data_IF_035085390476
#
_entry.id   IF_035085390476
#
_cell.length_a   1.000
_cell.length_b   1.000
_cell.length_c   1.000
_cell.angle_alpha   90.00
_cell.angle_beta   90.00
_cell.angle_gamma   90.00
#
_symmetry.space_group_name_H-M   'P 1'
#
loop_
_entity.id
_entity.type
_entity.pdbx_description
1 polymer ?
#
# COMPACT_ATOMS: atom_id res chain seq x y z
N UNK A 1 -19.13 -7.19 18.72
CA UNK A 1 -18.62 -5.97 18.58
C UNK A 1 -17.12 -5.88 19.60
N UNK A 2 -16.05 -5.78 18.84
CA UNK A 2 -14.88 -5.75 19.80
C UNK A 2 -15.17 -3.99 20.48
N UNK A 3 -15.21 -3.90 21.83
CA UNK A 3 -15.37 -2.84 22.28
C UNK A 3 -13.62 -1.99 22.43
N UNK A 4 -13.86 -0.84 21.60
CA UNK A 4 -12.13 -0.05 21.54
C UNK A 4 -11.54 -0.45 20.23
N UNK A 5 -12.20 -1.23 19.67
CA UNK A 5 -11.53 -1.07 18.07
C UNK A 5 -11.91 -0.26 17.28
N UNK A 6 -11.08 0.70 16.11
CA UNK A 6 -11.14 1.73 15.89
C UNK A 6 -11.34 2.00 14.56
N UNK A 7 -10.69 0.40 13.84
CA UNK A 7 -10.66 0.24 12.50
C UNK A 7 -10.34 -1.32 12.42
N UNK A 8 -10.21 -1.80 11.29
CA UNK A 8 -10.03 -2.78 10.58
C UNK A 8 -8.93 -2.90 9.77
N UNK A 9 -7.67 -3.60 9.70
CA UNK A 9 -6.77 -3.77 9.28
C UNK A 9 -7.01 -5.03 7.71
N UNK A 10 -6.95 -4.82 6.41
CA UNK A 10 -7.12 -5.63 5.49
C UNK A 10 -5.80 -5.84 5.00
N UNK A 11 -5.05 -7.18 4.81
CA UNK A 11 -3.70 -7.61 3.77
C UNK A 11 -4.26 -8.19 2.57
N UNK A 12 -4.43 -7.29 1.55
CA UNK A 12 -4.82 -7.55 0.46
C UNK A 12 -3.65 -8.84 -0.81
N UNK A 13 -2.81 -8.29 0.05
CA UNK A 13 -1.43 -9.64 -0.66
C UNK A 13 -0.36 -9.56 0.39
N UNK A 14 0.54 -10.43 0.43
CA UNK A 14 1.83 -10.59 1.42
C UNK A 14 1.35 -10.51 2.92
N UNK A 15 0.32 -11.81 2.95
CA UNK A 15 0.20 -11.26 4.41
C UNK A 15 0.73 -12.51 4.94
N UNK A 16 1.47 -13.05 6.27
CA UNK A 16 1.47 -14.07 7.08
C UNK A 16 0.23 -14.53 7.40
N UNK A 17 0.00 -16.10 7.65
CA UNK A 17 -0.44 -16.78 7.89
C UNK A 17 -1.92 -16.87 7.41
N UNK A 18 -2.56 -16.50 7.77
CA UNK A 18 -4.30 -16.67 7.43
C UNK A 18 -5.23 -15.44 7.27
N UNK A 19 -4.10 -13.75 7.43
CA UNK A 19 -4.63 -12.61 7.18
C UNK A 19 -5.09 -12.44 5.66
N UNK A 20 -4.92 -12.78 5.07
CA UNK A 20 -4.39 -12.91 3.46
C UNK A 20 -6.51 -12.92 3.50
N UNK A 21 -6.46 -11.59 2.07
CA UNK A 21 -8.00 -11.00 1.91
C UNK A 21 -7.86 -10.41 0.10
N UNK A 22 -7.57 -12.02 -0.63
CA UNK A 22 -6.87 -11.15 -1.81
C UNK A 22 -8.55 -11.20 -2.79
N UNK A 23 -9.49 -11.78 -2.71
CA UNK A 23 -10.53 -12.25 -3.22
C UNK A 23 -11.37 -10.86 -3.40
N UNK A 24 -11.80 -10.17 -4.66
CA UNK A 24 -12.50 -8.73 -4.62
C UNK A 24 -14.16 -8.52 -4.10
N UNK A 25 -14.09 -9.91 -3.85
CA UNK A 25 -16.04 -9.65 -3.61
C UNK A 25 -15.64 -9.98 -2.15
N UNK A 26 -14.80 -10.16 -1.30
CA UNK A 26 -14.90 -10.51 -0.20
C UNK A 26 -14.34 -9.32 0.24
N UNK A 27 -13.74 -8.40 -0.36
CA UNK A 27 -13.09 -7.33 0.03
C UNK A 27 -14.03 -6.40 -0.34
N UNK A 28 -15.27 -6.42 -0.86
CA UNK A 28 -16.61 -5.36 -0.99
C UNK A 28 -17.11 -6.00 0.09
N UNK A 29 -17.69 -7.27 0.87
CA UNK A 29 -18.42 -7.51 1.97
C UNK A 29 -17.73 -7.13 2.93
N UNK A 30 -16.35 -6.72 3.37
CA UNK A 30 -15.75 -6.15 4.61
C UNK A 30 -16.01 -4.94 4.08
N UNK A 31 -16.60 -4.20 3.08
CA UNK A 31 -16.43 -2.77 2.90
C UNK A 31 -17.74 -2.45 3.51
N UNK A 32 -18.67 -3.33 3.08
CA UNK A 32 -20.22 -3.22 3.30
C UNK A 32 -20.48 -3.67 5.06
N UNK A 33 -19.65 -4.57 5.38
CA UNK A 33 -20.25 -5.13 6.51
C UNK A 33 -19.85 -4.43 7.70
N UNK A 34 -19.36 -3.56 7.90
CA UNK A 34 -18.59 -2.17 9.09
C UNK A 34 -19.02 -0.96 8.51
N UNK A 35 -19.16 0.09 9.37
CA UNK A 35 -19.08 1.34 9.28
C UNK A 35 -17.51 2.18 10.17
N UNK A 36 -16.75 1.41 10.63
CA UNK A 36 -15.70 1.48 10.84
C UNK A 36 -14.42 1.88 9.87
N UNK A 37 -13.06 2.47 9.91
CA UNK A 37 -12.36 2.82 8.97
C UNK A 37 -11.89 1.49 8.49
N UNK A 38 -11.20 1.35 7.68
CA UNK A 38 -10.98 0.09 6.74
C UNK A 38 -9.80 0.48 6.17
N UNK A 39 -8.04 -0.02 6.84
CA UNK A 39 -6.96 0.47 5.86
C UNK A 39 -6.44 -0.81 5.66
N UNK A 40 -6.12 -0.65 4.34
CA UNK A 40 -5.46 -1.72 3.24
C UNK A 40 -3.79 -1.47 3.51
N UNK A 41 -3.35 -2.92 3.62
CA UNK A 41 -2.13 -3.08 2.61
C UNK A 41 -2.34 -3.64 1.13
N UNK A 42 -2.15 -2.63 0.38
CA UNK A 42 -2.40 -2.93 -1.19
C UNK A 42 -0.70 -3.60 -2.50
N UNK A 43 -1.63 -4.84 -2.12
CA UNK A 43 -0.34 -5.33 -3.50
C UNK A 43 -1.25 -6.30 -3.74
N UNK A 44 -0.83 -6.56 -5.34
CA UNK A 44 -1.99 -7.55 -5.57
C UNK A 44 -1.01 -9.14 -5.52
N UNK A 45 -1.97 -10.06 -5.13
CA UNK A 45 -1.37 -11.21 -4.41
C UNK A 45 -1.43 -12.04 -6.10
N UNK A 46 -2.23 -12.17 -7.05
CA UNK A 46 -1.74 -12.65 -8.21
C UNK A 46 -0.62 -12.03 -9.14
N UNK A 47 -0.05 -11.40 -9.00
CA UNK A 47 1.12 -10.55 -9.25
C UNK A 47 1.98 -10.73 -8.67
N UNK A 48 2.02 -10.96 -7.16
CA UNK A 48 3.26 -11.57 -6.85
C UNK A 48 3.25 -12.55 -6.82
N UNK A 49 2.84 -13.85 -7.07
CA UNK A 49 2.69 -14.90 -7.14
C UNK A 49 3.29 -15.38 -8.54
N UNK A 50 2.85 -14.70 -9.42
CA UNK A 50 3.61 -14.73 -11.63
C UNK A 50 4.83 -13.93 -10.76
N UNK A 51 5.79 -13.11 -10.04
CA UNK A 51 6.72 -12.19 -10.32
C UNK A 51 7.53 -13.18 -9.20
N UNK A 52 7.06 -14.14 -8.22
CA UNK A 52 8.33 -14.94 -7.18
C UNK A 52 9.61 -15.21 -8.03
N UNK A 53 9.28 -15.53 -9.38
CA UNK A 53 10.66 -16.01 -10.03
C UNK A 53 11.37 -15.23 -10.06
N UNK A 54 11.32 -13.74 -10.12
CA UNK A 54 12.61 -12.88 -9.94
C UNK A 54 13.07 -12.74 -8.62
N UNK A 55 12.26 -13.31 -7.52
CA UNK A 55 12.95 -13.19 -6.58
C UNK A 55 14.36 -14.25 -5.73
N UNK A 56 15.57 -13.93 -5.61
CA UNK A 56 16.68 -14.42 -5.34
C UNK A 56 17.03 -14.33 -4.24
N UNK A 57 17.37 -15.85 -3.61
CA UNK A 57 18.06 -16.31 -2.07
C UNK A 57 18.82 -15.46 -2.25
N UNK A 58 19.33 -14.73 -1.31
CA UNK A 58 20.41 -13.70 -0.65
C UNK A 58 20.75 -12.89 -1.55
N UNK A 59 19.64 -12.20 -2.46
CA UNK A 59 20.02 -11.42 -3.08
C UNK A 59 18.54 -9.97 -2.60
N UNK A 60 19.11 -9.51 -1.34
CA UNK A 60 18.14 -8.21 -1.49
C UNK A 60 17.34 -7.35 -2.04
N UNK A 61 18.48 -6.85 -3.28
CA UNK A 61 18.28 -5.99 -4.35
C UNK A 61 16.78 -6.67 -5.24
N UNK A 62 16.72 -8.01 -5.30
CA UNK A 62 15.94 -8.50 -5.92
C UNK A 62 14.15 -7.94 -5.30
N UNK A 63 14.02 -7.73 -4.09
CA UNK A 63 12.95 -7.59 -3.45
C UNK A 63 11.96 -6.38 -4.28
N UNK A 64 12.70 -5.23 -4.60
CA UNK A 64 11.82 -4.04 -5.41
C UNK A 64 11.60 -4.47 -6.84
N UNK A 65 11.92 -5.42 -7.10
CA UNK A 65 12.22 -6.31 -8.67
C UNK A 65 10.82 -7.22 -8.59
N UNK A 66 10.67 -8.26 -8.21
CA UNK A 66 9.99 -8.93 -7.66
C UNK A 66 8.23 -8.05 -6.85
N UNK A 67 8.36 -7.33 -6.43
CA UNK A 67 7.49 -6.86 -5.88
C UNK A 67 7.16 -5.63 -6.37
N UNK A 68 7.20 -5.43 -8.15
CA UNK A 68 6.79 -3.79 -8.33
C UNK A 68 6.13 -3.02 -8.24
N UNK A 69 6.04 -2.05 -9.51
CA UNK A 69 5.25 -1.21 -9.20
C UNK A 69 3.61 -1.34 -9.29
N UNK A 70 3.57 -2.37 -10.36
CA UNK A 70 2.51 -2.84 -11.17
C UNK A 70 1.89 -3.40 -10.24
N UNK A 71 2.18 -4.18 -9.38
CA UNK A 71 1.46 -5.19 -7.80
C UNK A 71 1.10 -4.54 -7.12
N UNK A 72 1.54 -3.30 -7.20
CA UNK A 72 0.81 -1.78 -5.79
C UNK A 72 -0.39 -1.79 -6.56
N UNK A 73 0.15 -0.95 -7.67
CA UNK A 73 -0.64 0.05 -7.97
C UNK A 73 -2.25 -0.66 -9.26
N UNK A 74 -1.93 -2.02 -9.28
CA UNK A 74 -3.05 -2.88 -9.72
C UNK A 74 -4.19 -3.04 -8.63
N UNK A 75 -3.69 -3.49 -7.66
CA UNK A 75 -4.51 -3.45 -6.21
C UNK A 75 -5.01 -2.14 -5.80
N UNK A 76 -4.16 -0.90 -5.91
CA UNK A 76 -5.05 0.42 -5.36
C UNK A 76 -6.00 0.75 -6.39
N UNK A 77 -5.96 0.56 -7.77
CA UNK A 77 -6.83 0.45 -8.40
C UNK A 77 -8.20 -0.02 -8.22
N UNK A 78 -8.01 -1.24 -7.96
CA UNK A 78 -9.29 -2.33 -7.72
C UNK A 78 -9.88 -1.61 -6.32
N UNK A 79 -8.93 -1.31 -5.02
CA UNK A 79 -9.39 -0.82 -4.16
C UNK A 79 -9.90 0.61 -4.32
N UNK A 80 -10.10 1.45 -4.94
CA UNK A 80 -10.45 2.43 -5.64
C UNK A 80 -11.70 2.38 -5.75
N UNK A 81 -11.59 1.61 -7.21
CA UNK A 81 -13.55 0.93 -7.91
C UNK A 81 -14.19 0.63 -7.04
N UNK A 82 -13.47 -0.40 -5.97
CA UNK A 82 -14.75 -1.02 -4.96
C UNK A 82 -15.26 0.41 -4.06
N UNK A 83 -14.23 1.33 -3.35
CA UNK A 83 -14.24 1.99 -2.23
C UNK A 83 -15.47 3.28 -3.41
N UNK A 84 -15.43 3.84 -4.55
CA UNK A 84 -16.05 4.27 -5.04
C UNK A 84 -17.59 3.38 -5.40
N UNK A 85 -17.67 2.26 -5.77
CA UNK A 85 -18.88 1.52 -5.82
C UNK A 85 -19.47 1.21 -4.56
N UNK A 86 -18.89 1.20 -3.47
CA UNK A 86 -19.60 0.90 -2.41
C UNK A 86 -19.60 2.13 -1.58
N UNK A 87 -19.47 2.89 -1.87
CA UNK A 87 -19.20 4.60 -1.45
C UNK A 87 -18.92 4.32 -0.10
N UNK A 88 -17.79 3.74 0.21
CA UNK A 88 -17.18 3.34 1.65
C UNK A 88 -16.01 4.24 1.59
N UNK A 89 -15.53 4.75 2.57
CA UNK A 89 -14.12 5.52 3.19
C UNK A 89 -13.23 4.23 3.48
N UNK A 90 -11.94 4.64 3.01
CA UNK A 90 -11.04 3.38 2.80
C UNK A 90 -9.45 4.20 3.21
N UNK A 91 -9.17 3.83 3.73
CA UNK A 91 -7.18 4.05 3.70
C UNK A 91 -6.20 2.99 3.28
N UNK A 92 -5.42 3.62 2.14
CA UNK A 92 -4.53 3.16 1.57
C UNK A 92 -3.48 3.39 2.87
N UNK A 93 -2.31 2.42 3.26
CA UNK A 93 -1.43 2.27 3.81
C UNK A 93 -0.32 2.60 3.08
N UNK A 94 0.77 3.11 3.27
CA UNK A 94 1.91 3.12 3.17
C UNK A 94 2.40 3.24 1.89
N UNK A 95 1.88 3.98 0.68
CA UNK A 95 1.94 4.23 -0.78
C UNK A 95 3.57 4.31 -0.83
N UNK A 96 3.99 3.97 -2.14
CA UNK A 96 5.61 4.23 -2.42
C UNK A 96 5.80 4.30 -3.92
N UNK A 97 4.86 4.40 -4.43
CA UNK A 97 4.87 4.75 -6.06
C UNK A 97 4.30 6.17 -6.64
N UNK A 98 5.02 6.36 -7.64
CA UNK A 98 4.39 8.11 -7.92
C UNK A 98 3.17 7.56 -9.17
N UNK A 99 2.74 6.45 -9.41
CA UNK A 99 1.46 5.70 -9.97
C UNK A 99 0.53 6.11 -8.99
N UNK A 100 0.92 5.37 -8.07
CA UNK A 100 -0.20 5.02 -7.01
C UNK A 100 -0.70 6.92 -6.40
N UNK A 101 0.22 7.59 -6.15
CA UNK A 101 0.06 9.05 -5.85
C UNK A 101 -0.72 9.67 -6.84
N UNK A 102 -0.37 9.48 -8.18
CA UNK A 102 -0.93 10.37 -9.35
C UNK A 102 -2.93 9.88 -9.24
N UNK A 103 -3.28 8.48 -9.15
CA UNK A 103 -4.73 7.90 -9.09
C UNK A 103 -5.18 7.90 -7.80
N UNK A 104 -4.59 8.07 -7.14
CA UNK A 104 -4.84 8.49 -5.58
C UNK A 104 -5.66 10.45 -5.15
N UNK A 105 -4.69 11.05 -5.79
CA UNK A 105 -4.97 12.51 -5.85
C UNK A 105 -6.22 13.03 -6.17
N UNK A 106 -6.99 11.92 -7.24
CA UNK A 106 -8.08 11.96 -8.33
C UNK A 106 -9.40 11.40 -7.33
N UNK A 107 -8.88 10.97 -6.61
CA UNK A 107 -9.75 10.06 -6.16
C UNK A 107 -10.32 10.13 -3.88
N UNK A 108 -9.57 11.37 -4.07
CA UNK A 108 -9.97 11.39 -2.50
C UNK A 108 -11.26 11.62 -1.87
N UNK A 109 -12.21 11.69 -2.33
CA UNK A 109 -13.43 11.50 -2.04
C UNK A 109 -14.10 10.34 -1.68
N UNK A 110 -13.65 9.22 -1.66
CA UNK A 110 -14.05 7.67 -1.09
C UNK A 110 -12.63 7.21 -0.18
N UNK A 111 -11.43 7.70 -0.93
CA UNK A 111 -9.86 7.60 -0.32
C UNK A 111 -9.02 7.96 0.17
N UNK A 112 -8.70 7.87 1.28
CA UNK A 112 -7.10 8.32 1.80
C UNK A 112 -5.73 7.42 1.71
N UNK A 113 -4.64 8.03 2.23
CA UNK A 113 -3.64 7.39 1.56
C UNK A 113 -2.46 7.95 2.53
N UNK A 114 -1.53 7.26 3.19
CA UNK A 114 -0.08 7.72 3.68
C UNK A 114 0.65 7.27 2.92
N UNK A 115 2.03 7.75 3.75
CA UNK A 115 3.59 7.47 3.43
C UNK A 115 4.19 7.07 4.48
N UNK A 116 5.26 6.18 4.55
CA UNK A 116 6.01 5.94 6.15
C UNK A 116 7.83 6.86 5.31
N UNK A 117 8.21 7.24 6.50
CA UNK A 117 9.42 7.93 6.38
C UNK A 117 10.31 7.10 5.76
N UNK A 118 10.51 5.87 5.66
CA UNK A 118 11.35 5.17 5.17
C UNK A 118 11.08 5.39 3.49
N UNK A 119 10.10 5.37 3.31
CA UNK A 119 9.86 5.83 1.73
C UNK A 119 9.71 6.93 0.95
N UNK A 120 9.78 8.00 2.11
CA UNK A 120 10.24 9.20 2.13
C UNK A 120 12.17 9.52 2.02
N UNK A 121 12.60 8.55 2.50
CA UNK A 121 14.37 8.77 2.89
C UNK A 121 14.98 7.75 1.56
N UNK A 122 14.68 7.02 1.73
CA UNK A 122 15.51 5.72 0.98
C UNK A 122 15.31 5.18 -0.57
N UNK A 123 15.95 5.03 -1.21
CA UNK A 123 16.07 4.76 -2.61
C UNK A 123 15.92 3.28 -2.88
N UNK A 124 16.26 2.91 -3.99
CA UNK A 124 16.70 1.41 -4.52
C UNK A 124 17.34 2.45 -5.80
N UNK A 125 18.94 1.41 -6.25
CA UNK A 125 19.10 0.25 -5.51
C UNK A 125 19.80 0.67 -4.28
N UNK A 126 20.24 1.59 -4.46
CA UNK A 126 21.10 2.00 -2.88
C UNK A 126 21.18 1.62 -1.36
N UNK A 127 19.41 1.67 -1.17
CA UNK A 127 19.28 1.51 0.27
C UNK A 127 19.45 -0.09 0.43
N UNK A 128 18.67 -1.12 -0.65
CA UNK A 128 19.62 -2.26 -0.65
C UNK A 128 20.95 -2.74 -0.93
N UNK A 129 21.74 -2.18 -1.01
CA UNK A 129 23.59 -2.32 -1.59
C UNK A 129 23.98 -1.51 -0.24
N UNK A 130 23.79 -0.57 0.78
CA UNK A 130 23.81 -0.25 2.10
C UNK A 130 23.31 -1.28 3.02
N UNK A 131 21.84 -1.54 2.99
CA UNK A 131 21.13 -1.85 4.35
C UNK A 131 20.94 -3.40 4.36
N UNK A 132 21.22 -4.25 2.99
CA UNK A 132 21.15 -5.40 2.94
C UNK A 132 19.35 -5.83 2.81
N UNK A 133 19.21 -7.17 3.95
CA UNK A 133 18.12 -7.70 4.17
C UNK A 133 17.03 -6.18 5.06
N UNK A 134 17.87 -5.55 5.70
CA UNK A 134 16.98 -4.56 6.66
C UNK A 134 16.31 -3.76 5.64
N UNK A 135 16.41 -3.43 4.34
CA UNK A 135 16.06 -2.94 3.48
C UNK A 135 14.78 -3.64 3.10
N UNK A 136 14.33 -4.43 3.19
CA UNK A 136 13.50 -5.22 2.63
C UNK A 136 12.23 -5.54 3.82
N UNK A 137 10.98 -4.14 3.03
CA UNK A 137 9.88 -3.84 3.65
C UNK A 137 8.87 -4.12 2.63
N UNK A 138 7.39 -4.11 3.07
CA UNK A 138 6.50 -4.75 1.96
C UNK A 138 5.62 -3.51 2.45
N UNK A 139 4.90 -2.18 1.20
CA UNK A 139 5.75 -2.92 -0.11
C UNK A 139 7.18 -2.12 -0.01
N UNK A 140 7.98 -2.38 -0.94
CA UNK A 140 9.30 -2.48 -1.12
C UNK A 140 9.68 -0.57 -1.30
N UNK A 141 11.37 -0.66 -0.96
CA UNK A 141 11.51 1.25 -1.31
C UNK A 141 11.68 0.79 -2.71
N UNK A 142 11.60 2.16 -3.25
CA UNK A 142 11.08 1.65 -4.94
C UNK A 142 12.78 3.19 -5.21
N UNK A 143 12.64 2.99 -6.22
CA UNK A 143 13.79 4.00 -6.87
C UNK A 143 13.79 5.89 -6.96
N UNK A 144 14.75 6.81 -6.69
CA UNK A 144 14.63 7.80 -6.78
C UNK A 144 13.49 8.50 -7.49
N UNK A 145 13.35 8.22 -8.57
CA UNK A 145 11.72 8.96 -9.11
C UNK A 145 10.73 9.09 -8.29
N UNK A 146 10.15 7.78 -8.05
CA UNK A 146 8.82 7.64 -6.90
C UNK A 146 9.19 8.44 -5.70
N UNK A 147 10.43 8.57 -4.78
CA UNK A 147 10.74 9.09 -3.56
C UNK A 147 10.32 10.36 -3.91
N UNK A 148 10.78 11.18 -5.17
CA UNK A 148 10.55 12.56 -5.46
C UNK A 148 9.54 12.83 -5.47
N UNK A 149 8.72 12.01 -6.13
CA UNK A 149 6.89 12.35 -6.36
C UNK A 149 6.18 12.53 -4.64
N UNK A 150 6.55 11.18 -3.86
CA UNK A 150 6.30 10.91 -2.84
C UNK A 150 6.43 12.44 -1.68
N UNK A 151 7.83 12.95 -1.75
CA UNK A 151 8.01 14.07 -1.47
C UNK A 151 7.14 15.21 -1.38
N UNK A 152 7.25 15.42 -2.60
CA UNK A 152 6.48 16.34 -3.46
C UNK A 152 4.66 16.33 -3.08
N UNK A 153 4.00 15.31 -3.06
CA UNK A 153 3.10 15.31 -2.83
C UNK A 153 2.54 15.03 -1.00
N UNK A 154 3.89 15.19 -0.24
CA UNK A 154 3.78 15.48 1.12
C UNK A 154 3.58 17.39 1.15
N UNK A 155 4.83 18.13 0.49
CA UNK A 155 4.44 19.14 0.46
C UNK A 155 3.63 19.88 -0.28
N UNK A 156 2.64 18.98 -0.94
CA UNK A 156 1.46 19.94 -1.39
C UNK A 156 0.40 19.60 -0.85
N UNK A 157 0.38 18.83 0.61
CA UNK A 157 -0.72 18.21 1.09
C UNK A 157 -1.69 16.99 0.71
N UNK A 158 -1.19 16.62 -0.11
CA UNK A 158 -1.72 15.74 -1.08
C UNK A 158 -2.04 14.03 -0.31
N UNK A 159 -1.08 14.49 0.91
CA UNK A 159 -1.13 12.88 1.61
C UNK A 159 -1.80 13.17 2.95
N UNK A 160 -2.73 12.24 3.55
CA UNK A 160 -3.59 12.40 4.39
C UNK A 160 -3.43 11.88 5.78
N UNK A 161 -2.02 12.82 6.41
CA UNK A 161 -0.98 12.64 7.08
C UNK A 161 -1.63 13.00 8.78
N UNK A 162 -2.28 14.16 8.70
CA UNK A 162 -3.04 15.17 9.46
C UNK A 162 -4.67 14.84 9.66
N UNK A 163 -5.07 13.36 9.24
CA UNK A 163 -6.31 12.98 10.07
C UNK A 163 -6.40 12.39 11.43
N UNK A 164 -7.02 13.16 12.30
CA UNK A 164 -6.78 13.40 13.79
C UNK A 164 -7.75 11.77 14.00
N UNK A 165 -8.57 11.10 13.41
CA UNK A 165 -9.05 9.89 13.69
C UNK A 165 -7.97 8.91 13.54
N UNK A 166 -6.50 8.74 12.94
CA UNK A 166 -6.28 7.42 13.11
C UNK A 166 -4.84 7.98 13.70
N UNK A 167 -5.76 7.28 14.64
CA UNK A 167 -4.64 6.81 16.49
C UNK A 167 -4.09 5.27 16.00
N UNK A 168 -2.97 4.93 15.78
CA UNK A 168 -1.95 4.04 15.99
C UNK A 168 -1.87 3.42 17.53
#
# INVERSE_FOLDING_TARGET
KLDGCCGVKVFVGSSTGTLLVSNHEDIKKIMKSTKKMISFHSEDEDELIKRERFRKKNKPQTHYIWRDVNTALKSTRKLIANANKTKKKIHILHITSAEEVNILKKNKKYVSFEVTPQHLVFSAPSAYKKLGTYAQMNPPIRDSRHKKVLRQALKNNDIDLNNKNITH
#
